data_IF_556440269598
#
_entry.id   IF_556440269598
#
_cell.length_a   1.000
_cell.length_b   1.000
_cell.length_c   1.000
_cell.angle_alpha   90.00
_cell.angle_beta   90.00
_cell.angle_gamma   90.00
#
_symmetry.space_group_name_H-M   'P 1'
#
loop_
_entity.id
_entity.type
_entity.pdbx_description
1 polymer ?
#
# COMPACT_ATOMS: atom_id res chain seq x y z
N UNK A 1 44.34 -15.33 7.27
CA UNK A 1 44.22 -13.53 7.67
C UNK A 1 43.16 -13.99 8.83
N UNK A 2 43.98 -12.73 9.79
CA UNK A 2 42.53 -12.52 10.97
C UNK A 2 41.86 -11.68 9.92
N UNK A 3 40.17 -10.95 10.61
CA UNK A 3 39.84 -10.00 10.18
C UNK A 3 40.15 -9.11 11.09
N UNK A 4 39.86 -7.74 9.88
CA UNK A 4 40.46 -6.60 10.85
C UNK A 4 39.56 -6.28 11.55
N UNK A 5 39.74 -4.73 12.26
CA UNK A 5 38.64 -4.31 13.45
C UNK A 5 37.91 -3.79 12.19
N UNK A 6 36.28 -3.78 12.91
CA UNK A 6 35.99 -2.84 11.92
C UNK A 6 35.00 -1.60 12.92
N UNK A 7 35.88 -0.53 13.06
CA UNK A 7 35.78 0.50 13.63
C UNK A 7 36.31 2.15 13.51
N UNK A 8 35.45 3.24 13.76
CA UNK A 8 36.10 4.27 13.24
C UNK A 8 37.57 4.88 13.19
N UNK A 9 38.76 4.04 14.09
CA UNK A 9 39.43 4.47 14.04
C UNK A 9 40.76 3.13 14.04
N UNK A 10 39.97 2.53 13.30
CA UNK A 10 40.94 1.23 12.84
C UNK A 10 41.58 1.59 11.78
N UNK A 11 43.00 0.90 11.90
CA UNK A 11 43.72 1.37 11.02
C UNK A 11 43.98 -0.44 10.24
N UNK A 12 43.89 -1.65 10.84
CA UNK A 12 43.67 -3.23 9.79
C UNK A 12 42.70 -2.83 8.78
N UNK A 13 44.01 -3.80 7.92
CA UNK A 13 43.60 -4.14 6.77
C UNK A 13 42.01 -5.00 6.74
N UNK A 14 41.10 -4.70 6.19
CA UNK A 14 39.57 -5.71 5.81
C UNK A 14 40.11 -6.47 4.56
N UNK A 15 39.26 -7.92 4.91
CA UNK A 15 39.46 -8.67 4.11
C UNK A 15 38.25 -9.02 3.18
N UNK A 16 38.04 -10.00 1.98
CA UNK A 16 37.28 -9.95 1.09
C UNK A 16 36.07 -10.64 1.57
N UNK A 17 36.25 -11.58 2.79
CA UNK A 17 35.11 -11.96 3.61
C UNK A 17 34.33 -10.51 3.93
N UNK A 18 34.71 -9.81 4.66
CA UNK A 18 34.14 -8.55 5.52
C UNK A 18 33.40 -7.96 4.30
N UNK A 19 34.21 -7.48 3.30
CA UNK A 19 33.79 -7.06 2.10
C UNK A 19 32.51 -7.15 1.62
N UNK A 20 32.52 -9.01 1.53
CA UNK A 20 31.50 -9.85 0.60
C UNK A 20 30.25 -10.13 1.92
N UNK A 21 30.35 -9.92 3.12
CA UNK A 21 29.44 -10.06 3.82
C UNK A 21 28.51 -8.42 4.20
N UNK A 22 29.12 -7.13 3.69
CA UNK A 22 28.49 -5.89 3.05
C UNK A 22 28.04 -5.94 1.93
N UNK A 23 28.38 -6.23 1.01
CA UNK A 23 27.85 -6.44 0.00
C UNK A 23 26.58 -7.62 -0.17
N UNK A 24 26.56 -8.13 0.39
CA UNK A 24 25.48 -9.11 0.52
C UNK A 24 24.79 -8.03 1.25
N UNK A 25 24.64 -7.53 2.85
CA UNK A 25 23.44 -6.60 2.83
C UNK A 25 23.09 -5.62 2.16
N UNK A 26 24.17 -4.76 1.18
CA UNK A 26 23.45 -4.21 0.56
C UNK A 26 22.74 -5.20 -1.08
N UNK A 27 23.13 -5.72 -1.42
CA UNK A 27 22.19 -6.52 -2.41
C UNK A 27 20.61 -6.93 -1.37
N UNK A 28 20.83 -7.70 -0.54
CA UNK A 28 19.19 -7.25 0.39
C UNK A 28 18.50 -6.20 0.52
N UNK A 29 18.97 -5.07 1.06
CA UNK A 29 18.69 -3.45 0.78
C UNK A 29 18.06 -3.32 -0.55
N UNK A 30 19.00 -3.66 -1.48
CA UNK A 30 18.22 -3.70 -2.89
C UNK A 30 17.04 -4.16 -3.42
N UNK A 31 17.26 -5.21 -2.69
CA UNK A 31 15.76 -6.19 -3.17
C UNK A 31 14.57 -6.02 -2.43
N UNK A 32 14.64 -5.29 -1.54
CA UNK A 32 13.68 -4.98 -0.30
C UNK A 32 13.26 -3.72 -0.82
N UNK A 33 14.04 -2.28 -1.90
CA UNK A 33 13.91 -1.55 -2.04
C UNK A 33 13.05 -1.52 -3.63
N UNK A 34 13.02 -2.68 -3.90
CA UNK A 34 12.27 -2.94 -5.12
C UNK A 34 11.13 -3.79 -4.88
N UNK A 35 10.40 -4.35 -3.97
CA UNK A 35 9.98 -4.73 -3.04
C UNK A 35 9.12 -3.78 -2.61
N UNK A 36 9.38 -2.78 -1.70
CA UNK A 36 8.65 -1.23 -1.75
C UNK A 36 8.01 -0.79 -2.52
N UNK A 37 8.91 -0.75 -3.64
CA UNK A 37 8.25 -0.04 -4.45
C UNK A 37 6.74 -0.66 -5.36
N UNK A 38 7.35 -1.94 -5.50
CA UNK A 38 5.67 -2.74 -5.99
C UNK A 38 4.50 -2.87 -4.80
N UNK A 39 5.13 -2.80 -3.41
CA UNK A 39 4.10 -2.22 -2.60
C UNK A 39 3.31 -1.24 -2.72
N UNK A 40 4.02 -0.01 -3.21
CA UNK A 40 3.75 1.09 -2.88
C UNK A 40 3.01 1.71 -3.97
N UNK A 41 3.22 1.00 -5.17
CA UNK A 41 2.63 1.05 -6.32
C UNK A 41 0.97 0.66 -6.55
N UNK A 42 1.06 -1.10 -5.87
CA UNK A 42 0.02 -1.73 -5.69
C UNK A 42 -1.29 -0.77 -4.62
N UNK A 43 -0.47 -0.38 -3.21
CA UNK A 43 -1.45 0.21 -2.57
C UNK A 43 -1.88 1.68 -3.11
N UNK A 44 -1.82 2.60 -4.19
CA UNK A 44 -1.68 3.51 -4.91
C UNK A 44 -2.71 3.01 -6.00
N UNK A 45 -2.66 1.72 -6.57
CA UNK A 45 -3.62 1.15 -7.83
C UNK A 45 -4.88 0.69 -6.30
N UNK A 46 -4.52 0.24 -5.33
CA UNK A 46 -5.79 0.42 -4.61
C UNK A 46 -6.43 1.93 -4.27
N UNK A 47 -6.34 2.66 -4.00
CA UNK A 47 -6.45 3.86 -3.81
C UNK A 47 -7.41 4.60 -5.05
N UNK A 48 -6.43 4.16 -6.26
CA UNK A 48 -7.63 4.06 -7.35
C UNK A 48 -8.53 3.18 -7.73
N UNK A 49 -8.89 2.06 -7.23
CA UNK A 49 -9.70 1.35 -7.33
C UNK A 49 -10.89 1.67 -6.61
N UNK A 50 -10.84 2.15 -5.17
CA UNK A 50 -11.76 2.79 -4.35
C UNK A 50 -11.94 4.05 -4.96
N UNK A 51 -11.38 4.82 -5.14
CA UNK A 51 -11.94 6.07 -5.93
C UNK A 51 -12.73 6.05 -7.08
N UNK A 52 -12.78 4.83 -7.80
CA UNK A 52 -13.58 4.87 -8.40
C UNK A 52 -15.03 4.07 -8.54
N UNK A 53 -15.24 4.14 -6.75
CA UNK A 53 -16.76 3.43 -6.33
C UNK A 53 -17.27 5.06 -6.56
N UNK A 54 -18.97 4.44 -7.17
CA UNK A 54 -19.54 5.77 -7.23
C UNK A 54 -20.61 5.59 -5.88
N UNK A 55 -21.16 6.40 -5.06
CA UNK A 55 -21.72 7.00 -4.24
C UNK A 55 -23.42 7.22 -4.50
N UNK A 56 -23.90 6.81 -4.15
CA UNK A 56 -25.38 7.13 -4.00
C UNK A 56 -26.00 8.41 -3.96
N UNK A 57 -26.70 9.02 -4.57
CA UNK A 57 -27.05 10.56 -4.43
C UNK A 57 -28.60 10.43 -3.51
N UNK A 58 -29.77 9.33 -3.65
CA UNK A 58 -30.81 9.35 -3.08
C UNK A 58 -30.90 9.13 -1.62
N UNK A 59 -31.69 10.36 -0.96
CA UNK A 59 -31.96 9.93 0.18
C UNK A 59 -32.73 8.27 0.81
N UNK A 60 -31.94 7.62 1.30
CA UNK A 60 -32.58 6.14 1.95
C UNK A 60 -32.29 5.06 0.92
N UNK A 61 -31.19 5.73 -0.43
CA UNK A 61 -30.90 4.88 -0.92
C UNK A 61 -29.37 4.05 -0.61
N UNK A 62 -29.30 2.95 -1.12
CA UNK A 62 -28.07 1.96 -0.70
C UNK A 62 -27.52 0.71 -1.87
N UNK A 63 -25.83 1.35 -1.90
CA UNK A 63 -25.41 0.98 -3.17
C UNK A 63 -24.10 0.03 -2.76
N UNK A 64 -23.67 -0.71 -3.73
CA UNK A 64 -22.80 -2.11 -3.61
C UNK A 64 -22.24 -1.74 -4.75
N UNK A 65 -20.83 -1.49 -5.04
CA UNK A 65 -19.98 -1.14 -6.33
C UNK A 65 -18.35 -2.29 -6.07
N UNK A 66 -17.82 -2.12 -7.40
CA UNK A 66 -16.72 -2.39 -7.36
C UNK A 66 -15.99 -1.94 -8.42
N UNK A 67 -14.19 -1.72 -8.32
CA UNK A 67 -13.96 -0.86 -8.72
C UNK A 67 -12.31 -1.13 -9.30
N UNK A 68 -11.46 -1.01 -10.02
CA UNK A 68 -10.02 -1.64 -10.54
C UNK A 68 -9.75 0.20 -10.94
N UNK A 69 -8.71 -0.38 -9.71
CA UNK A 69 -7.17 0.28 -10.46
C UNK A 69 -5.98 -0.40 -10.89
N UNK A 70 -5.03 0.89 -11.55
CA UNK A 70 -3.50 0.15 -12.13
C UNK A 70 -2.64 1.59 -11.84
N UNK A 71 -1.59 0.97 -11.19
CA UNK A 71 -0.60 2.24 -11.53
C UNK A 71 0.90 1.34 -11.40
N UNK A 72 1.55 2.12 -12.20
CA UNK A 72 3.29 1.94 -12.73
C UNK A 72 3.03 0.27 -12.94
N UNK A 73 2.26 -0.65 -13.14
CA UNK A 73 2.20 -1.51 -13.13
C UNK A 73 1.71 -2.80 -12.76
N UNK A 74 1.29 -2.42 -11.61
CA UNK A 74 0.51 -2.33 -10.25
C UNK A 74 -1.26 -2.67 -10.42
N UNK A 75 -1.84 -3.76 -9.89
CA UNK A 75 -3.37 -3.46 -10.15
C UNK A 75 -3.98 -3.99 -8.69
N UNK A 76 -5.03 -3.37 -8.88
CA UNK A 76 -5.73 -3.21 -7.38
C UNK A 76 -7.44 -3.71 -8.05
N UNK A 77 -7.89 -4.52 -6.70
CA UNK A 77 -9.43 -4.39 -6.87
C UNK A 77 -10.10 -3.33 -5.85
N UNK A 78 -11.64 -3.13 -5.69
CA UNK A 78 -12.09 -2.77 -4.56
C UNK A 78 -13.50 -3.00 -4.61
N UNK A 79 -14.17 -3.31 -3.35
CA UNK A 79 -15.17 -3.59 -3.39
C UNK A 79 -15.63 -2.85 -2.55
N UNK A 80 -16.70 -1.72 -2.36
CA UNK A 80 -17.64 -1.04 -1.38
C UNK A 80 -18.99 -0.84 -1.08
N UNK A 81 -19.56 -0.32 0.01
CA UNK A 81 -20.73 -0.07 0.22
C UNK A 81 -20.98 1.25 0.37
N UNK A 82 -22.05 1.60 0.25
CA UNK A 82 -22.36 3.11 0.56
C UNK A 82 -24.05 3.45 1.13
N UNK A 83 -24.52 3.83 2.09
CA UNK A 83 -25.90 4.32 2.10
C UNK A 83 -25.73 5.76 3.01
N UNK A 84 -27.32 6.56 2.44
CA UNK A 84 -27.73 7.56 2.86
C UNK A 84 -28.75 7.09 3.43
N UNK A 85 -29.04 7.79 4.89
CA UNK A 85 -30.25 7.64 5.61
C UNK A 85 -31.14 8.78 4.63
N UNK A 86 -32.55 8.22 5.67
CA UNK A 86 -34.21 8.40 4.42
C UNK A 86 -34.37 9.51 4.76
N UNK A 87 -33.73 10.66 5.54
CA UNK A 87 -33.72 12.20 6.03
C UNK A 87 -32.59 12.74 4.99
N UNK A 88 -31.63 11.89 4.33
CA UNK A 88 -30.59 12.76 3.40
C UNK A 88 -29.92 13.41 4.42
N UNK A 89 -29.49 13.14 5.50
CA UNK A 89 -28.33 13.86 6.06
C UNK A 89 -26.72 12.98 6.64
N UNK A 90 -27.41 12.06 6.67
CA UNK A 90 -26.28 10.87 7.07
C UNK A 90 -25.69 10.02 5.76
N UNK A 91 -24.74 9.77 5.38
CA UNK A 91 -23.76 9.46 4.08
C UNK A 91 -22.45 8.22 4.62
N UNK A 92 -23.10 7.13 4.82
CA UNK A 92 -21.98 6.16 5.42
C UNK A 92 -21.45 5.55 3.86
N UNK A 93 -20.06 5.37 3.94
CA UNK A 93 -19.02 4.29 2.83
C UNK A 93 -18.67 3.87 3.48
N UNK A 94 -18.53 2.21 3.02
CA UNK A 94 -17.38 1.70 3.67
C UNK A 94 -16.87 0.77 2.43
N UNK A 95 -15.39 0.20 2.40
CA UNK A 95 -14.50 -0.41 1.46
C UNK A 95 -13.40 -1.33 1.87
N UNK A 96 -13.21 -2.42 1.17
CA UNK A 96 -12.21 -3.33 1.03
C UNK A 96 -11.70 -2.81 -0.32
N UNK A 97 -10.32 -2.99 -0.50
CA UNK A 97 -9.24 -2.81 -1.41
C UNK A 97 -8.31 -4.07 -1.47
N UNK A 98 -7.71 -5.29 -2.41
CA UNK A 98 -6.96 -6.01 -2.44
C UNK A 98 -5.94 -5.80 -4.29
N UNK A 99 -4.67 -5.86 -3.97
CA UNK A 99 -3.81 -5.85 -4.88
C UNK A 99 -2.72 -6.56 -5.39
N UNK A 100 -2.38 -6.59 -6.45
CA UNK A 100 -1.90 -7.68 -7.28
C UNK A 100 -0.39 -7.94 -5.94
N UNK A 101 0.22 -7.21 -5.15
CA UNK A 101 1.33 -7.67 -3.93
C UNK A 101 0.79 -8.17 -2.60
N UNK A 102 -0.59 -8.99 -2.61
CA UNK A 102 -1.06 -9.30 -1.95
C UNK A 102 -1.73 -8.54 -0.44
N UNK A 103 -1.45 -7.22 -0.51
CA UNK A 103 -1.73 -6.79 0.37
C UNK A 103 -3.42 -6.41 0.34
N UNK A 104 -3.72 -6.34 1.42
CA UNK A 104 -5.42 -6.03 2.04
C UNK A 104 -6.10 -4.57 2.40
N UNK A 105 -6.33 -3.83 2.39
CA UNK A 105 -6.89 -2.58 3.15
C UNK A 105 -8.53 -2.01 2.99
N UNK A 106 -8.78 -1.47 4.10
CA UNK A 106 -9.95 -1.41 4.35
C UNK A 106 -10.20 0.59 4.97
N UNK A 107 -11.53 0.97 3.97
CA UNK A 107 -11.67 2.13 4.76
C UNK A 107 -13.11 2.17 4.93
N UNK A 108 -13.56 3.36 6.27
CA UNK A 108 -15.01 3.84 6.27
C UNK A 108 -14.96 5.78 6.40
N UNK A 109 -16.25 5.98 6.29
CA UNK A 109 -16.63 7.41 6.36
C UNK A 109 -17.63 8.00 6.68
N UNK A 110 -17.96 8.56 7.59
CA UNK A 110 -19.04 8.99 7.95
C UNK A 110 -19.39 10.52 7.52
N UNK A 111 -20.52 11.35 7.22
CA UNK A 111 -20.58 12.56 6.66
C UNK A 111 -21.57 12.68 6.96
N UNK A 112 -22.11 14.39 7.79
CA UNK A 112 -23.00 14.80 7.84
C UNK A 112 -23.46 16.30 7.13
N UNK A 113 -24.67 15.90 6.18
CA UNK A 113 -25.11 17.43 5.25
C UNK A 113 -26.45 17.76 5.48
N UNK A 114 -26.94 19.19 5.90
CA UNK A 114 -27.37 20.12 6.43
C UNK A 114 -28.28 20.72 5.44
#
# INVERSE_FOLDING_TARGET
MAAGEISKTSTDAINGSQLHSTNAEVAKISQKLGDLKGTMSAGIAGAYAAAALAQPHDPGASSVGVGVGNFRGESALSIGVSTISDNGRWILKGLVTHDTQSHTGAAASVNYQW
#
